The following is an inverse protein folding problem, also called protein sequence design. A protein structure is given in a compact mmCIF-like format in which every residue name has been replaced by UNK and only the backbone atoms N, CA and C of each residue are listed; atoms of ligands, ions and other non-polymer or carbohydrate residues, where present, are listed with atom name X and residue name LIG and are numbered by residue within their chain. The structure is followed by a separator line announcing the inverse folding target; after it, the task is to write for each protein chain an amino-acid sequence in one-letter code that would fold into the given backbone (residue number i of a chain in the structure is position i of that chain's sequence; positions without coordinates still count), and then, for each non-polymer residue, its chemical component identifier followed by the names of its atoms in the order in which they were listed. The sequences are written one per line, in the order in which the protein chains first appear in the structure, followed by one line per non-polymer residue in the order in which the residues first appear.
data_IF_659049067829
#
_entry.id   IF_659049067829
#
_cell.length_a   1.000
_cell.length_b   1.000
_cell.length_c   1.000
_cell.angle_alpha   90.00
_cell.angle_beta   90.00
_cell.angle_gamma   90.00
#
_symmetry.space_group_name_H-M   'P 1'
#
loop_
_entity.id
_entity.type
_entity.pdbx_description
1 polymer ?
#
# COMPACT_ATOMS: atom_id res chain seq x y z
N UNK A 1 34.50 -5.40 9.90
CA UNK A 1 33.68 -5.67 11.41
C UNK A 1 31.97 -5.89 10.49
N UNK A 2 31.12 -6.47 9.94
CA UNK A 2 29.93 -6.76 9.39
C UNK A 2 29.11 -5.93 10.53
N UNK A 3 28.44 -4.44 10.97
CA UNK A 3 27.70 -4.22 11.92
C UNK A 3 26.37 -4.64 11.38
N UNK A 4 25.88 -5.17 12.22
CA UNK A 4 24.90 -5.94 12.75
C UNK A 4 23.23 -5.14 12.52
N UNK A 5 22.95 -4.73 11.43
CA UNK A 5 21.61 -3.92 11.14
C UNK A 5 20.74 -4.46 11.61
N UNK A 6 19.77 -3.97 12.76
CA UNK A 6 19.25 -4.15 13.85
C UNK A 6 18.09 -3.82 12.73
N UNK A 7 16.77 -4.29 11.92
CA UNK A 7 16.22 -3.75 11.17
C UNK A 7 14.88 -3.28 12.08
N UNK A 8 14.43 -2.71 12.62
CA UNK A 8 13.30 -2.47 13.51
C UNK A 8 12.06 -2.30 12.44
N UNK A 9 11.22 -2.74 13.25
CA UNK A 9 10.20 -2.67 12.23
C UNK A 9 8.89 -1.38 11.15
N UNK A 10 9.38 -1.62 9.99
CA UNK A 10 9.24 -0.62 9.00
C UNK A 10 7.56 -0.22 9.28
N UNK A 11 6.87 1.05 9.34
CA UNK A 11 5.25 0.94 8.67
C UNK A 11 5.23 0.93 8.04
N UNK A 12 3.98 -0.48 7.78
CA UNK A 12 3.43 -0.72 6.28
C UNK A 12 2.44 0.10 5.45
N UNK A 13 2.20 0.25 4.55
CA UNK A 13 1.31 1.21 4.12
C UNK A 13 0.66 0.33 2.80
N UNK A 14 -0.36 0.40 2.55
CA UNK A 14 -0.98 0.03 0.89
C UNK A 14 -1.50 1.32 -0.14
N UNK A 15 -0.86 1.36 -1.14
CA UNK A 15 -1.40 2.13 -2.09
C UNK A 15 -2.17 1.61 -3.16
N UNK A 16 -3.83 1.57 -3.22
CA UNK A 16 -4.70 1.45 -3.97
C UNK A 16 -4.61 2.16 -5.47
N UNK A 17 -5.18 1.96 -6.66
CA UNK A 17 -5.29 2.68 -7.79
C UNK A 17 -6.39 2.50 -8.47
N UNK A 18 -7.20 2.86 -8.01
CA UNK A 18 -8.63 2.37 -8.80
C UNK A 18 -8.85 3.45 -10.24
N UNK A 19 -9.65 2.87 -10.99
CA UNK A 19 -9.65 2.93 -12.29
C UNK A 19 -10.80 3.23 -12.61
N UNK A 20 -11.57 4.24 -13.16
CA UNK A 20 -13.01 4.75 -13.81
C UNK A 20 -12.43 5.48 -15.18
N UNK A 21 -12.44 4.72 -16.25
CA UNK A 21 -12.06 5.94 -17.08
C UNK A 21 -13.20 6.95 -17.10
N UNK A 22 -14.19 7.04 -17.12
CA UNK A 22 -15.10 8.07 -17.02
C UNK A 22 -15.18 9.48 -16.86
N UNK A 23 -14.62 8.99 -15.14
CA UNK A 23 -13.29 9.96 -14.28
C UNK A 23 -12.23 10.51 -14.29
N UNK A 24 -11.41 9.56 -14.93
CA UNK A 24 -9.98 9.66 -14.98
C UNK A 24 -9.40 9.31 -16.32
N UNK A 25 -9.78 9.19 -17.47
CA UNK A 25 -9.95 8.64 -18.51
C UNK A 25 -8.58 7.81 -18.74
N UNK A 26 -7.49 7.74 -19.11
CA UNK A 26 -6.18 6.59 -18.99
C UNK A 26 -5.05 6.77 -18.14
N UNK A 27 -5.71 7.55 -16.86
CA UNK A 27 -5.01 7.82 -15.64
C UNK A 27 -5.72 6.93 -14.47
N UNK A 28 -4.86 6.25 -13.34
CA UNK A 28 -5.80 6.17 -12.21
C UNK A 28 -5.84 7.00 -11.50
N UNK A 29 -6.66 6.77 -10.16
CA UNK A 29 -6.69 7.80 -8.81
C UNK A 29 -6.02 6.94 -8.35
N UNK A 30 -4.97 7.27 -7.53
CA UNK A 30 -3.95 6.48 -6.62
C UNK A 30 -4.24 7.00 -5.14
N UNK A 31 -5.05 5.86 -3.99
CA UNK A 31 -4.83 6.37 -2.33
C UNK A 31 -3.95 5.89 -1.79
N UNK A 32 -3.56 6.23 -1.03
CA UNK A 32 -1.94 5.26 -0.04
C UNK A 32 -3.25 5.43 1.46
N UNK A 33 -3.17 4.04 2.26
CA UNK A 33 -3.62 3.65 3.13
C UNK A 33 -2.16 3.89 4.58
N UNK A 34 -2.14 3.97 5.25
CA UNK A 34 -0.71 4.17 6.15
C UNK A 34 -1.37 3.25 7.34
N UNK A 35 -0.51 3.13 8.06
CA UNK A 35 -0.44 2.18 9.08
C UNK A 35 -1.35 0.38 9.14
N UNK A 36 -1.22 0.20 8.13
CA UNK A 36 -1.36 -1.45 7.95
C UNK A 36 -0.61 -2.29 8.66
N UNK A 37 -1.47 -3.23 9.14
CA UNK A 37 -1.11 -4.17 10.13
C UNK A 37 0.35 -4.93 9.29
N UNK A 38 1.73 -5.01 9.75
CA UNK A 38 2.54 -5.64 8.91
C UNK A 38 2.59 -7.14 8.53
N UNK A 39 1.46 -7.61 9.17
CA UNK A 39 1.06 -9.02 8.98
C UNK A 39 -0.56 -9.21 8.77
N UNK A 40 -0.69 -8.29 8.10
CA UNK A 40 -1.82 -8.13 7.33
C UNK A 40 -2.02 -9.13 5.48
N UNK A 41 -2.52 -10.17 5.84
CA UNK A 41 -2.68 -10.95 4.53
C UNK A 41 -2.77 -10.58 3.34
N UNK A 42 -1.99 -10.55 1.97
CA UNK A 42 -2.52 -10.32 0.67
C UNK A 42 -4.22 -10.13 0.50
N UNK A 43 -4.79 -11.71 0.51
CA UNK A 43 -5.98 -11.65 0.62
C UNK A 43 -7.17 -10.86 0.77
N UNK A 44 -6.89 -10.17 2.19
CA UNK A 44 -6.97 -8.97 2.85
C UNK A 44 -7.20 -7.91 2.27
N UNK A 45 -6.34 -7.74 2.51
CA UNK A 45 -5.75 -6.30 1.43
C UNK A 45 -6.06 -6.20 0.09
N UNK A 46 -6.93 -7.07 -0.69
CA UNK A 46 -7.15 -7.13 -1.90
C UNK A 46 -8.88 -7.00 -1.69
N UNK A 47 -9.68 -7.79 -0.64
CA UNK A 47 -10.72 -7.70 -0.12
C UNK A 47 -10.85 -5.93 -0.09
N UNK A 48 -10.22 -5.54 1.09
CA UNK A 48 -10.27 -3.99 1.58
C UNK A 48 -10.33 -2.93 0.16
N UNK A 49 -9.73 -3.14 -0.48
CA UNK A 49 -9.17 -2.79 -2.19
C UNK A 49 -10.53 -2.62 -2.91
N UNK A 50 -11.27 -3.86 -3.00
CA UNK A 50 -12.11 -4.59 -3.90
C UNK A 50 -13.36 -3.05 -3.12
N UNK A 51 -13.74 -3.81 -1.87
CA UNK A 51 -14.61 -3.20 -0.94
C UNK A 51 -14.66 -1.51 -1.13
N UNK A 52 -13.55 -0.70 -1.04
CA UNK A 52 -13.28 0.43 -1.21
C UNK A 52 -13.86 0.89 -2.62
N UNK A 53 -13.47 0.22 -3.84
CA UNK A 53 -13.77 -0.03 -5.26
C UNK A 53 -15.45 0.63 -5.08
N UNK A 54 -16.67 -0.42 -4.68
CA UNK A 54 -17.41 -0.72 -4.51
C UNK A 54 -18.42 0.62 -4.35
N UNK A 55 -17.80 1.04 -3.28
CA UNK A 55 -18.55 2.46 -1.73
C UNK A 55 -17.86 3.79 -2.95
N UNK A 56 -17.17 3.21 -3.77
CA UNK A 56 -16.93 5.11 -4.66
C UNK A 56 -17.44 4.67 -6.01
N UNK A 57 -18.17 3.82 -6.24
CA UNK A 57 -18.38 3.62 -7.64
C UNK A 57 -17.30 3.42 -8.46
N UNK A 58 -16.32 2.76 -8.27
CA UNK A 58 -14.94 2.73 -8.84
C UNK A 58 -14.50 1.07 -9.25
N UNK A 59 -13.70 0.85 -9.55
CA UNK A 59 -13.11 -0.52 -10.10
C UNK A 59 -11.71 -0.70 -9.39
N UNK A 60 -11.16 -1.73 -8.59
CA UNK A 60 -9.74 -1.62 -8.17
C UNK A 60 -8.89 -1.92 -9.48
N UNK A 61 -7.79 -1.02 -9.69
CA UNK A 61 -6.65 -1.36 -10.55
C UNK A 61 -6.00 -2.30 -10.44
N UNK A 62 -5.12 -1.84 -9.04
CA UNK A 62 -4.53 -2.20 -8.65
C UNK A 62 -3.96 -2.05 -7.05
N UNK A 63 -3.11 -2.69 -6.03
CA UNK A 63 -2.72 -2.68 -4.83
C UNK A 63 -1.02 -2.81 -4.81
N UNK A 64 -0.37 -2.19 -4.15
CA UNK A 64 0.69 -1.85 -3.90
C UNK A 64 1.20 -1.71 -2.64
N UNK A 65 2.34 -2.43 -1.89
CA UNK A 65 2.74 -2.77 -0.58
C UNK A 65 4.20 -1.54 -0.65
N UNK A 66 4.01 -0.58 0.34
CA UNK A 66 4.49 0.35 0.35
C UNK A 66 5.47 -0.04 2.07
N UNK A 67 6.60 -0.40 2.04
CA UNK A 67 7.42 -0.74 3.78
C UNK A 67 8.36 0.36 3.20
N UNK A 68 8.06 1.14 5.00
CA UNK A 68 8.86 2.30 4.98
C UNK A 68 9.96 1.65 6.54
N UNK A 69 11.40 1.36 6.14
CA UNK A 69 12.61 0.86 6.78
C UNK A 69 12.78 1.91 7.95
N UNK A 70 13.27 2.37 8.56
CA UNK A 70 14.27 3.29 9.49
C UNK A 70 15.48 2.59 9.05
N UNK A 71 16.82 3.45 8.27
CA UNK A 71 17.66 2.93 8.52
C UNK A 71 18.73 3.95 9.24
N UNK A 72 19.23 3.41 10.26
CA UNK A 72 20.51 3.90 11.20
C UNK A 72 21.74 4.31 10.18
N UNK A 73 21.79 5.68 10.17
CA UNK A 73 23.45 5.80 9.36
C UNK A 73 24.51 5.99 11.29
N UNK A 74 25.17 5.21 10.85
CA UNK A 74 26.38 5.80 11.64
C UNK A 74 27.45 5.16 11.02
N UNK A 75 28.04 6.55 11.49
CA UNK A 75 29.75 6.52 11.21
C UNK A 75 30.66 5.65 11.61
#
# INVERSE_FOLDING_TARGET
MVKNMTKSLATKSIQYAFSNFGKYGDKNKNRIFKNVRVDAEDEAVVKVGKTLAVLMGDSLHGAMEVVKRDIEITD
#
